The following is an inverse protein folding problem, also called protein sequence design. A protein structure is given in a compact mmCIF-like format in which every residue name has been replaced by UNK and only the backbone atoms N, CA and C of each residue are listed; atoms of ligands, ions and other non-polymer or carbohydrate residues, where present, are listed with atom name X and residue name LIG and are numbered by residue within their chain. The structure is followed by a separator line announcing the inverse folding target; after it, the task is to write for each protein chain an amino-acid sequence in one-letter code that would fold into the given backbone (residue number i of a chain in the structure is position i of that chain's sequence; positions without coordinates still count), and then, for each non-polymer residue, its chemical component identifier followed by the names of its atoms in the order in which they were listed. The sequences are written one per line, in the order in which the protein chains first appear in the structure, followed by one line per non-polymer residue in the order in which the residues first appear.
data_IF_832511284104
#
_entry.id   IF_832511284104
#
_cell.length_a   1.000
_cell.length_b   1.000
_cell.length_c   1.000
_cell.angle_alpha   90.00
_cell.angle_beta   90.00
_cell.angle_gamma   90.00
#
_symmetry.space_group_name_H-M   'P 1'
#
loop_
_entity.id
_entity.type
_entity.pdbx_description
1 polymer ?
#
# COMPACT_ATOMS: atom_id res chain seq x y z
N UNK A 1 2.88 61.19 -11.88
CA UNK A 1 3.26 59.74 -12.32
C UNK A 1 2.79 58.51 -11.50
N UNK A 2 1.48 58.03 -11.63
CA UNK A 2 0.81 57.34 -10.30
C UNK A 2 0.89 55.28 -11.22
N UNK A 3 1.43 54.79 -10.33
CA UNK A 3 1.62 53.59 -10.87
C UNK A 3 0.99 52.40 -10.13
N UNK A 4 -0.24 51.80 -11.03
CA UNK A 4 -1.56 51.05 -10.38
C UNK A 4 -0.72 49.70 -10.76
N UNK A 5 -0.86 49.01 -9.40
CA UNK A 5 -0.66 47.39 -8.82
C UNK A 5 -1.90 47.08 -8.89
N UNK A 6 -1.81 45.74 -10.30
CA UNK A 6 -3.05 44.84 -10.55
C UNK A 6 -2.77 43.86 -9.69
N UNK A 7 -3.71 43.23 -9.14
CA UNK A 7 -3.75 41.57 -8.52
C UNK A 7 -4.53 40.56 -9.75
N UNK A 8 -3.66 39.77 -9.66
CA UNK A 8 -4.39 38.34 -10.46
C UNK A 8 -4.79 37.73 -9.68
N UNK A 9 -6.17 37.22 -9.70
CA UNK A 9 -6.46 35.78 -8.88
C UNK A 9 -7.09 35.06 -9.99
N UNK A 10 -6.46 34.00 -9.62
CA UNK A 10 -6.39 32.48 -10.52
C UNK A 10 -7.18 31.61 -9.85
N UNK A 11 -8.67 31.34 -10.12
CA UNK A 11 -9.27 30.21 -9.40
C UNK A 11 -9.72 28.87 -10.09
N UNK A 12 -8.70 28.07 -9.62
CA UNK A 12 -8.98 26.21 -10.38
C UNK A 12 -10.00 25.74 -9.82
N UNK A 13 -10.99 25.00 -10.74
CA UNK A 13 -11.82 24.17 -10.64
C UNK A 13 -11.15 22.72 -9.84
N UNK A 14 -11.55 23.05 -8.98
CA UNK A 14 -10.88 21.09 -8.82
C UNK A 14 -12.07 20.34 -8.27
N UNK A 15 -13.39 20.56 -8.83
CA UNK A 15 -14.61 19.63 -8.33
C UNK A 15 -14.20 18.04 -8.84
N UNK A 16 -13.73 18.34 -10.05
CA UNK A 16 -13.76 16.89 -10.33
C UNK A 16 -12.83 16.62 -9.96
N UNK A 17 -11.46 16.39 -9.61
CA UNK A 17 -10.62 15.88 -8.88
C UNK A 17 -10.74 15.68 -7.75
N UNK A 18 -11.95 16.25 -7.12
CA UNK A 18 -12.34 15.82 -5.40
C UNK A 18 -13.03 15.02 -5.49
N UNK A 19 -14.14 14.85 -6.29
CA UNK A 19 -14.91 13.64 -6.50
C UNK A 19 -14.19 12.70 -6.69
N UNK A 20 -13.13 12.55 -7.75
CA UNK A 20 -12.57 11.54 -7.91
C UNK A 20 -11.80 10.95 -7.07
N UNK A 21 -10.83 11.26 -6.27
CA UNK A 21 -10.50 11.37 -5.00
C UNK A 21 -10.91 10.89 -4.13
N UNK A 22 -12.34 11.67 -3.53
CA UNK A 22 -13.68 10.76 -2.76
C UNK A 22 -14.18 9.76 -2.77
N UNK A 23 -14.33 9.35 -4.19
CA UNK A 23 -14.72 7.75 -4.24
C UNK A 23 -13.79 7.19 -4.29
N UNK A 24 -12.58 7.54 -4.95
CA UNK A 24 -11.27 6.84 -4.58
C UNK A 24 -11.07 6.21 -3.02
N UNK A 25 -11.29 7.02 -2.57
CA UNK A 25 -11.00 6.62 -0.58
C UNK A 25 -12.17 5.86 0.08
N UNK A 26 -13.39 5.96 -0.57
CA UNK A 26 -14.89 5.62 -0.34
C UNK A 26 -14.74 4.14 -0.58
N UNK A 27 -14.06 3.98 -1.72
CA UNK A 27 -13.70 2.03 -2.29
C UNK A 27 -12.95 2.32 -1.02
N UNK A 28 -11.81 2.26 -1.47
CA UNK A 28 -10.77 1.99 -0.50
C UNK A 28 -10.86 1.49 1.17
N UNK A 29 -11.91 2.60 1.61
CA UNK A 29 -12.28 2.61 3.51
C UNK A 29 -13.54 1.33 3.23
N UNK A 30 -13.93 0.75 2.24
CA UNK A 30 -15.03 -0.04 2.17
C UNK A 30 -14.16 -1.50 1.94
N UNK A 31 -13.54 -1.47 1.21
CA UNK A 31 -12.84 -2.74 0.62
C UNK A 31 -11.80 -3.07 2.02
N UNK A 32 -10.90 -2.19 2.64
CA UNK A 32 -10.61 -2.43 4.02
C UNK A 32 -11.56 -3.02 4.72
N UNK A 33 -12.74 -2.00 5.15
CA UNK A 33 -13.36 -2.73 6.22
C UNK A 33 -14.13 -4.05 5.73
N UNK A 34 -14.18 -4.41 4.71
CA UNK A 34 -14.61 -5.62 3.95
C UNK A 34 -13.51 -6.93 4.32
N UNK A 35 -12.15 -6.64 4.18
CA UNK A 35 -11.15 -7.51 4.59
C UNK A 35 -10.76 -7.94 6.04
N UNK A 36 -10.97 -6.65 6.91
CA UNK A 36 -10.90 -6.82 8.31
C UNK A 36 -12.08 -7.81 8.71
N UNK A 37 -13.43 -7.97 8.61
CA UNK A 37 -14.43 -8.60 8.41
C UNK A 37 -14.31 -9.95 8.05
N UNK A 38 -13.59 -10.04 7.60
CA UNK A 38 -13.40 -11.42 6.82
C UNK A 38 -12.72 -12.39 7.14
N UNK A 39 -11.68 -11.61 8.19
CA UNK A 39 -10.35 -12.47 8.57
C UNK A 39 -9.43 -13.36 8.08
N UNK A 40 -9.35 -12.55 7.07
CA UNK A 40 -8.93 -13.34 5.65
C UNK A 40 -7.24 -12.35 5.68
N UNK A 41 -6.21 -12.83 5.37
CA UNK A 41 -5.02 -12.08 5.37
C UNK A 41 -4.73 -11.92 3.89
N UNK A 42 -4.70 -10.58 3.36
CA UNK A 42 -4.56 -10.23 2.02
C UNK A 42 -2.98 -9.95 1.72
N UNK A 43 -2.68 -10.22 0.63
CA UNK A 43 -1.26 -9.99 -0.17
C UNK A 43 -1.64 -9.24 -1.49
N UNK A 44 -1.10 -8.18 -2.10
CA UNK A 44 -1.48 -7.76 -3.53
C UNK A 44 -0.10 -6.88 -3.82
N UNK A 45 0.41 -7.82 -4.86
CA UNK A 45 1.42 -7.12 -5.45
C UNK A 45 1.50 -7.22 -6.44
N UNK A 46 2.27 -5.73 -7.06
CA UNK A 46 2.37 -5.28 -7.99
C UNK A 46 3.77 -5.53 -8.95
N UNK A 47 2.88 -6.33 -9.99
CA UNK A 47 4.19 -6.85 -10.79
C UNK A 47 5.56 -5.90 -11.42
N UNK A 48 4.50 -4.14 -11.98
CA UNK A 48 5.30 -3.18 -12.44
C UNK A 48 6.12 -2.77 -11.56
N UNK A 49 6.00 -2.25 -10.11
CA UNK A 49 6.87 -1.68 -9.56
C UNK A 49 7.48 -3.10 -8.55
N UNK A 50 6.97 -3.95 -8.48
CA UNK A 50 7.72 -4.93 -7.55
C UNK A 50 6.87 -4.44 -6.43
N UNK A 51 5.82 -3.77 -5.96
CA UNK A 51 5.47 -3.35 -4.41
C UNK A 51 4.57 -4.42 -4.33
N UNK A 52 4.73 -4.81 -2.88
CA UNK A 52 4.06 -5.81 -2.41
C UNK A 52 3.07 -5.13 -1.10
N UNK A 53 1.74 -4.82 -1.38
CA UNK A 53 1.10 -5.04 0.49
C UNK A 53 0.55 -6.04 0.60
N UNK A 54 1.08 -5.93 1.92
CA UNK A 54 0.53 -6.69 2.96
C UNK A 54 -0.30 -6.58 4.41
N UNK A 55 -1.58 -7.10 4.30
CA UNK A 55 -2.48 -7.18 5.46
C UNK A 55 -2.19 -7.17 6.51
N UNK A 56 -2.61 -5.97 7.46
CA UNK A 56 -2.11 -6.16 9.02
C UNK A 56 -2.37 -7.77 9.08
N UNK A 57 -3.75 -8.39 9.01
CA UNK A 57 -4.06 -9.51 9.73
C UNK A 57 -3.23 -10.70 8.77
N UNK A 58 -3.02 -10.43 7.78
CA UNK A 58 -1.52 -11.53 6.89
C UNK A 58 -0.39 -11.88 7.79
N UNK A 59 -0.02 -10.63 8.31
CA UNK A 59 1.67 -10.66 9.18
C UNK A 59 0.61 -10.91 10.12
N UNK A 60 -0.07 -10.90 11.15
CA UNK A 60 -0.22 -11.42 12.56
C UNK A 60 -0.53 -13.00 12.04
N UNK A 61 -1.68 -13.72 11.33
CA UNK A 61 -1.33 -14.82 10.79
C UNK A 61 -0.73 -16.05 10.89
N UNK A 62 0.72 -14.62 10.44
CA UNK A 62 1.95 -15.82 10.24
C UNK A 62 3.20 -15.75 11.60
N UNK A 63 2.44 -14.64 12.33
CA UNK A 63 3.39 -14.50 13.60
C UNK A 63 4.23 -13.21 13.51
N UNK A 64 4.03 -12.56 12.52
CA UNK A 64 5.09 -11.31 11.94
C UNK A 64 4.59 -9.60 12.88
N UNK A 65 5.41 -8.87 13.20
CA UNK A 65 4.87 -7.72 12.75
C UNK A 65 4.65 -7.26 12.14
N UNK A 66 3.93 -5.41 12.10
CA UNK A 66 4.05 -4.57 10.40
C UNK A 66 5.27 -4.23 10.51
N UNK A 67 6.04 -4.47 9.27
CA UNK A 67 7.38 -3.58 8.91
C UNK A 67 8.47 -4.73 8.76
N UNK A 68 8.08 -5.45 9.79
CA UNK A 68 9.24 -6.72 9.82
C UNK A 68 9.64 -7.15 8.71
N UNK A 69 9.02 -6.62 7.47
CA UNK A 69 9.49 -7.47 5.86
C UNK A 69 9.50 -6.11 5.22
N UNK A 70 10.23 -6.05 4.05
CA UNK A 70 10.22 -5.49 2.92
C UNK A 70 8.89 -5.19 2.44
N UNK A 71 8.22 -4.29 1.73
CA UNK A 71 7.09 -4.65 0.53
C UNK A 71 7.75 -5.09 -1.09
N UNK A 72 8.26 -5.78 -0.82
CA UNK A 72 8.84 -6.59 -1.96
C UNK A 72 8.19 -8.17 -1.72
N UNK A 73 7.91 -8.59 -2.93
CA UNK A 73 7.07 -9.93 -3.10
C UNK A 73 8.79 -11.04 -3.16
N UNK A 74 9.99 -10.77 -3.17
CA UNK A 74 10.84 -11.60 -2.69
C UNK A 74 12.02 -11.40 -1.60
N UNK A 75 11.28 -10.54 -0.60
CA UNK A 75 11.41 -10.46 0.50
C UNK A 75 10.65 -11.94 1.62
N UNK A 76 9.24 -12.02 1.19
CA UNK A 76 8.32 -12.82 1.58
C UNK A 76 9.11 -14.30 1.15
N UNK A 77 9.85 -14.52 -0.20
CA UNK A 77 10.62 -15.76 -0.78
C UNK A 77 11.28 -15.90 0.35
N UNK A 78 12.74 -14.78 0.74
CA UNK A 78 13.85 -14.60 1.43
C UNK A 78 13.37 -15.20 2.68
N UNK A 79 12.11 -15.07 3.62
CA UNK A 79 12.06 -15.33 5.11
C UNK A 79 11.37 -16.20 4.98
N UNK A 80 10.46 -16.80 3.97
CA UNK A 80 10.10 -18.37 4.43
C UNK A 80 10.91 -18.92 3.84
N UNK A 81 11.77 -18.72 3.18
CA UNK A 81 12.82 -20.47 2.90
C UNK A 81 13.54 -19.86 3.71
N UNK A 82 14.33 -19.00 4.40
CA UNK A 82 15.37 -18.88 5.92
C UNK A 82 14.59 -19.82 6.99
N UNK A 83 13.07 -19.96 7.31
CA UNK A 83 12.38 -20.11 8.73
C UNK A 83 12.29 -22.19 8.26
N UNK A 84 11.97 -22.38 6.51
CA UNK A 84 12.01 -23.64 6.61
C UNK A 84 13.00 -24.37 6.24
N UNK A 85 14.40 -24.14 6.40
CA UNK A 85 15.48 -24.46 5.67
C UNK A 85 16.54 -23.86 6.76
N UNK A 86 16.35 -24.37 8.46
CA UNK A 86 16.84 -23.34 9.42
C UNK A 86 19.03 -23.97 9.04
N UNK A 87 19.10 -24.65 8.18
CA UNK A 87 20.88 -25.47 8.07
C UNK A 87 20.93 -25.52 6.79
N UNK A 88 21.78 -24.51 6.20
CA UNK A 88 21.92 -24.15 4.85
C UNK A 88 21.89 -25.64 3.76
N UNK A 89 21.02 -25.90 3.04
CA UNK A 89 20.80 -26.39 1.93
C UNK A 89 21.15 -25.89 0.80
N UNK A 90 22.33 -25.81 0.80
CA UNK A 90 22.96 -25.06 -0.13
C UNK A 90 22.79 -25.47 -1.95
N UNK A 91 21.95 -24.82 -2.87
CA UNK A 91 21.57 -25.20 -4.18
C UNK A 91 22.40 -25.64 -4.72
N UNK A 92 23.19 -26.96 -4.95
CA UNK A 92 24.06 -27.13 -6.35
C UNK A 92 23.86 -26.69 -7.50
#
# INVERSE_FOLDING_TARGET
MAILFGVLTICKDISEQKAIEFALRTSEARWQFALDGASHGVWDVNLVTNETYYSPKFMEMLGYELGEWGNSFDDWHKYRYNRSHPHGAGIA
#
